data_IF_565367936935
#
_entry.id   IF_565367936935
#
_cell.length_a   1.000
_cell.length_b   1.000
_cell.length_c   1.000
_cell.angle_alpha   90.00
_cell.angle_beta   90.00
_cell.angle_gamma   90.00
#
_symmetry.space_group_name_H-M   'P 1'
#
loop_
_entity.id
_entity.type
_entity.pdbx_description
1 polymer ?
#
# COMPACT_ATOMS: atom_id res chain seq x y z
N UNK A 1 2.46 11.83 28.21
CA UNK A 1 3.75 11.78 27.70
C UNK A 1 3.10 12.20 25.57
N UNK A 2 3.29 12.77 25.34
CA UNK A 2 2.62 13.71 24.09
C UNK A 2 3.18 12.25 22.93
N UNK A 3 2.17 11.72 22.51
CA UNK A 3 2.73 10.50 21.12
C UNK A 3 2.29 11.84 20.23
N UNK A 4 3.54 11.90 18.97
CA UNK A 4 3.31 12.31 17.67
C UNK A 4 3.55 11.55 16.98
N UNK A 5 2.94 11.38 15.55
CA UNK A 5 2.72 11.25 14.55
C UNK A 5 3.68 11.61 12.99
N UNK A 6 4.38 10.87 12.62
CA UNK A 6 5.40 11.68 11.54
C UNK A 6 5.06 10.70 10.43
N UNK A 7 4.78 11.11 8.92
CA UNK A 7 4.17 10.65 8.16
C UNK A 7 5.78 10.75 7.56
N UNK A 8 6.14 9.16 7.04
CA UNK A 8 7.36 8.61 6.14
C UNK A 8 6.72 8.81 4.65
N UNK A 9 6.92 9.78 3.65
CA UNK A 9 7.17 9.34 2.24
C UNK A 9 8.21 8.69 1.61
N UNK A 10 7.64 7.81 0.37
CA UNK A 10 8.57 6.76 0.15
C UNK A 10 8.60 6.65 -1.64
N UNK A 11 9.38 6.40 -2.35
CA UNK A 11 8.92 5.75 -3.77
C UNK A 11 9.79 4.54 -3.66
N UNK A 12 8.81 3.71 -4.75
CA UNK A 12 9.09 2.42 -4.96
C UNK A 12 10.15 2.35 -6.13
N UNK A 13 10.82 1.30 -5.54
CA UNK A 13 12.27 1.75 -7.03
C UNK A 13 12.52 0.44 -7.58
N UNK A 14 13.05 0.11 -8.72
CA UNK A 14 13.64 -1.20 -9.21
C UNK A 14 12.55 -2.56 -9.11
N UNK A 15 11.42 -2.06 -9.12
CA UNK A 15 10.31 -2.95 -9.30
C UNK A 15 10.18 -3.86 -11.00
N UNK A 16 10.07 -4.93 -11.12
CA UNK A 16 9.24 -5.95 -12.07
C UNK A 16 8.38 -5.79 -12.29
N UNK A 17 8.27 -5.98 -13.62
CA UNK A 17 7.19 -5.59 -14.71
C UNK A 17 5.82 -6.71 -14.13
N UNK A 18 6.44 -7.93 -13.41
CA UNK A 18 4.94 -8.81 -12.84
C UNK A 18 5.07 -7.75 -11.91
N UNK A 19 5.50 -7.26 -11.02
CA UNK A 19 4.82 -7.20 -9.69
C UNK A 19 4.39 -4.89 -10.00
N UNK A 20 4.30 -4.65 -11.01
CA UNK A 20 3.83 -3.39 -11.52
C UNK A 20 2.59 -4.24 -11.74
N UNK A 21 2.58 -4.97 -12.70
CA UNK A 21 1.22 -5.58 -13.04
C UNK A 21 0.42 -6.25 -12.05
N UNK A 22 0.74 -6.57 -10.73
CA UNK A 22 -0.18 -7.03 -9.40
C UNK A 22 -0.65 -5.61 -8.70
N UNK A 23 0.45 -5.18 -8.46
CA UNK A 23 -0.23 -3.64 -8.11
C UNK A 23 -1.15 -2.95 -8.33
N UNK A 24 -0.71 -2.47 -9.84
CA UNK A 24 -1.51 -1.96 -11.17
C UNK A 24 -2.55 -2.66 -10.89
N UNK A 25 -3.22 -3.49 -10.97
CA UNK A 25 -4.18 -4.32 -10.92
C UNK A 25 -5.19 -4.32 -9.88
N UNK A 26 -4.29 -4.61 -8.76
CA UNK A 26 -5.18 -4.36 -7.39
C UNK A 26 -5.23 -2.76 -7.10
N UNK A 27 -4.89 -1.91 -7.60
CA UNK A 27 -5.18 -0.08 -7.53
C UNK A 27 -6.44 0.09 -8.39
N UNK A 28 -6.29 0.00 -9.55
CA UNK A 28 -6.99 -0.42 -10.92
C UNK A 28 -8.67 -1.13 -10.67
N UNK A 29 -8.11 -2.27 -9.98
CA UNK A 29 -9.80 -3.02 -9.09
C UNK A 29 -10.24 -2.25 -7.96
N UNK A 30 -9.69 -1.22 -7.18
CA UNK A 30 -9.92 -0.42 -6.11
C UNK A 30 -10.85 0.59 -6.99
N UNK A 31 -10.51 1.38 -8.11
CA UNK A 31 -11.10 2.37 -8.76
C UNK A 31 -12.43 1.68 -9.08
N UNK A 32 -12.23 0.79 -9.72
CA UNK A 32 -13.45 -0.07 -10.57
C UNK A 32 -14.80 -0.28 -9.23
N UNK A 33 -14.04 -0.77 -8.41
CA UNK A 33 -14.70 -0.85 -7.15
C UNK A 33 -15.47 -0.18 -6.12
N UNK A 34 -15.05 1.42 -6.14
CA UNK A 34 -15.39 2.43 -5.66
C UNK A 34 -16.39 3.29 -6.84
N UNK A 35 -16.01 2.87 -8.02
CA UNK A 35 -17.02 3.27 -8.96
C UNK A 35 -17.92 2.48 -9.65
N UNK A 36 -18.89 1.54 -8.62
CA UNK A 36 -19.74 0.73 -8.50
C UNK A 36 -19.48 -0.18 -9.26
N UNK A 37 -18.71 -0.84 -9.75
CA UNK A 37 -18.36 -2.39 -10.39
C UNK A 37 -18.69 -3.23 -9.18
N UNK A 38 -19.57 -4.51 -9.46
CA UNK A 38 -19.85 -5.48 -8.78
C UNK A 38 -18.55 -6.65 -9.54
N UNK A 39 -17.94 -7.58 -8.44
CA UNK A 39 -17.44 -8.57 -8.66
C UNK A 39 -15.70 -8.73 -9.01
N UNK A 40 -15.72 -7.11 -8.53
CA UNK A 40 -13.80 -6.94 -8.81
C UNK A 40 -13.09 -7.65 -7.85
N UNK A 41 -12.32 -8.26 -8.60
CA UNK A 41 -10.81 -8.99 -7.71
C UNK A 41 -9.75 -7.88 -6.96
N UNK A 42 -10.31 -7.65 -5.69
CA UNK A 42 -9.65 -7.54 -4.48
C UNK A 42 -9.36 -8.10 -3.73
N UNK A 43 -8.05 -7.55 -2.85
CA UNK A 43 -7.84 -7.56 -1.91
C UNK A 43 -9.24 -7.61 -0.81
N UNK A 44 -9.50 -8.72 -0.06
CA UNK A 44 -10.60 -8.48 0.83
C UNK A 44 -10.45 -7.23 1.89
N UNK A 45 -9.52 -6.85 2.78
CA UNK A 45 -8.76 -6.16 3.79
C UNK A 45 -8.90 -5.01 2.97
N UNK A 46 -8.24 -4.35 1.54
CA UNK A 46 -8.57 -3.33 1.12
C UNK A 46 -10.23 -2.67 0.68
N UNK A 47 -10.55 -3.80 0.44
CA UNK A 47 -11.85 -3.48 -0.08
C UNK A 47 -12.40 -3.25 0.96
N UNK A 48 -12.37 -3.66 2.57
CA UNK A 48 -13.57 -3.26 4.21
C UNK A 48 -12.74 -2.19 3.79
N UNK A 49 -11.08 -1.76 4.26
CA UNK A 49 -10.87 -0.48 4.08
C UNK A 49 -11.17 0.80 3.43
N UNK A 50 -11.52 0.57 2.00
CA UNK A 50 -11.84 1.79 0.95
C UNK A 50 -13.74 1.72 1.40
N UNK A 51 -14.22 0.95 1.82
CA UNK A 51 -16.01 1.04 2.62
C UNK A 51 -16.26 2.06 3.40
N UNK A 52 -14.72 1.95 4.43
CA UNK A 52 -14.73 2.79 5.59
C UNK A 52 -14.37 3.98 5.10
N UNK A 53 -13.44 4.03 4.56
CA UNK A 53 -12.88 5.76 4.10
C UNK A 53 -13.11 6.35 3.07
N UNK A 54 -14.03 5.94 2.35
CA UNK A 54 -14.34 6.68 0.75
C UNK A 54 -16.02 6.40 1.02
N UNK A 55 -16.70 6.94 1.31
CA UNK A 55 -17.70 7.65 1.36
C UNK A 55 -18.95 8.03 0.49
N UNK A 56 -17.97 9.04 -0.32
CA UNK A 56 -18.64 9.74 -1.56
C UNK A 56 -17.35 9.45 -2.80
N UNK A 57 -17.81 9.12 -3.58
CA UNK A 57 -16.82 8.91 -4.61
C UNK A 57 -17.07 9.99 -5.61
N UNK A 58 -16.22 10.81 -5.95
CA UNK A 58 -16.36 11.74 -7.64
C UNK A 58 -15.84 10.94 -8.64
N UNK A 59 -16.58 11.69 -9.22
CA UNK A 59 -16.29 10.99 -10.60
C UNK A 59 -14.64 11.69 -11.50
N UNK A 60 -13.98 10.66 -11.77
CA UNK A 60 -12.44 11.91 -12.64
C UNK A 60 -11.26 11.62 -11.15
N UNK A 61 -12.14 11.34 -10.45
CA UNK A 61 -10.87 11.26 -9.12
C UNK A 61 -10.36 9.59 -8.55
N UNK A 62 -9.05 9.91 -8.70
CA UNK A 62 -8.60 8.07 -7.94
C UNK A 62 -8.17 8.71 -6.89
N UNK A 63 -7.88 7.35 -6.05
CA UNK A 63 -8.28 6.82 -4.64
C UNK A 63 -6.99 6.04 -4.34
N UNK A 64 -6.27 6.43 -2.83
CA UNK A 64 -5.24 5.76 -2.59
C UNK A 64 -5.72 3.94 -1.95
N UNK A 65 -4.69 3.48 -2.69
CA UNK A 65 -5.11 1.92 -1.57
C UNK A 65 -4.64 1.91 0.09
N UNK A 66 -5.73 2.00 0.33
CA UNK A 66 -5.36 2.14 1.93
C UNK A 66 -4.75 0.69 2.44
N UNK A 67 -3.42 0.27 3.23
CA UNK A 67 -3.58 -0.93 3.54
C UNK A 67 -3.11 -0.34 5.51
N UNK A 68 -3.75 -1.62 5.99
CA UNK A 68 -3.88 -1.75 7.51
C UNK A 68 -2.23 -1.89 7.84
N UNK A 69 -2.64 -1.31 9.22
CA UNK A 69 -1.31 -1.20 10.04
C UNK A 69 -0.63 -2.63 9.93
N UNK A 70 -1.58 -3.93 10.59
CA UNK A 70 -1.27 -5.16 10.69
C UNK A 70 -1.02 -5.81 9.55
N UNK A 71 -0.98 -5.47 8.27
CA UNK A 71 -1.09 -6.11 7.28
C UNK A 71 0.46 -5.59 6.48
N UNK A 72 1.00 -4.43 6.76
CA UNK A 72 2.31 -3.90 6.65
C UNK A 72 3.05 -4.57 7.44
N UNK A 73 4.31 -4.80 6.50
CA UNK A 73 6.00 -5.67 6.88
C UNK A 73 6.74 -4.97 6.28
N UNK A 74 7.36 -4.04 7.14
CA UNK A 74 8.51 -3.65 6.54
C UNK A 74 9.75 -3.56 7.19
N UNK A 75 10.98 -4.01 6.14
CA UNK A 75 12.07 -4.73 6.65
C UNK A 75 13.15 -3.83 5.90
N UNK A 76 13.75 -3.62 6.81
CA UNK A 76 15.52 -2.69 6.21
C UNK A 76 16.19 -4.07 5.21
N UNK A 77 16.76 -2.83 4.37
CA UNK A 77 17.70 -3.92 3.21
C UNK A 77 18.82 -3.29 3.86
N UNK A 78 19.81 -3.72 3.88
CA UNK A 78 21.39 -3.76 3.91
C UNK A 78 22.02 -3.52 2.72
N UNK A 79 21.76 -3.37 1.58
CA UNK A 79 22.04 -3.59 0.47
C UNK A 79 21.81 -2.06 -0.72
N UNK A 80 22.98 -1.65 -1.72
CA UNK A 80 22.51 -0.25 -1.86
C UNK A 80 21.66 -0.43 -2.92
N UNK A 81 20.19 -1.56 -2.98
CA UNK A 81 19.54 -1.82 -4.24
C UNK A 81 17.98 -0.91 -3.27
N UNK A 82 17.99 -0.74 -2.05
CA UNK A 82 16.74 -0.05 -1.95
C UNK A 82 17.20 0.06 0.31
N UNK A 83 16.15 1.08 0.32
CA UNK A 83 16.35 1.15 2.04
C UNK A 83 15.68 0.24 2.89
N UNK A 84 14.11 0.09 1.84
CA UNK A 84 13.25 -0.95 3.01
C UNK A 84 12.57 -1.90 1.98
N UNK A 85 12.55 -2.86 2.22
CA UNK A 85 10.84 -3.70 1.48
C UNK A 85 9.76 -3.56 2.24
N UNK A 86 9.17 -3.43 1.29
CA UNK A 86 7.52 -3.38 1.90
C UNK A 86 6.82 -4.37 1.43
N UNK A 87 5.94 -5.25 2.45
CA UNK A 87 4.78 -6.23 1.69
C UNK A 87 3.24 -5.45 1.09
N UNK A 88 2.94 -5.61 0.12
CA UNK A 88 1.74 -4.78 -0.35
C UNK A 88 0.92 -5.76 -0.02
N UNK A 89 -0.35 -6.04 0.19
CA UNK A 89 -1.57 -6.71 0.06
C UNK A 89 -2.10 -7.05 -1.53
N UNK A 90 -2.09 -8.26 -1.97
CA UNK A 90 -3.07 -7.93 -3.59
C UNK A 90 -3.81 -9.23 -3.58
N UNK A 91 -4.91 -8.98 -4.40
CA UNK A 91 -5.78 -10.41 -4.48
C UNK A 91 -4.66 -11.28 -5.63
N UNK A 92 -4.06 -10.82 -6.14
CA UNK A 92 -3.73 -11.70 -7.31
C UNK A 92 -2.53 -12.63 -7.26
N UNK A 93 -2.07 -12.50 -5.54
CA UNK A 93 -0.61 -13.40 -5.21
C UNK A 93 -0.80 -13.36 -3.70
N UNK A 94 -0.75 -14.80 -2.99
CA UNK A 94 -0.78 -15.49 -1.83
C UNK A 94 0.52 -14.68 -1.48
N UNK A 95 0.14 -14.14 -0.22
CA UNK A 95 1.34 -13.64 0.62
C UNK A 95 2.16 -12.35 0.17
N UNK A 96 1.24 -11.69 -0.54
CA UNK A 96 1.14 -10.14 -1.31
C UNK A 96 2.77 -10.43 -2.10
N UNK A 97 2.37 -8.57 -2.40
CA UNK A 97 3.98 -8.06 -3.10
C UNK A 97 4.77 -7.62 -2.13
N UNK A 98 6.18 -8.13 -2.24
CA UNK A 98 6.90 -7.41 -1.78
C UNK A 98 8.09 -6.85 -2.61
N UNK A 99 7.57 -5.18 -2.28
CA UNK A 99 8.34 -4.12 -3.44
C UNK A 99 9.37 -3.67 -2.27
N UNK A 100 10.84 -3.14 -3.14
CA UNK A 100 11.68 -2.38 -2.80
C UNK A 100 11.26 -0.66 -2.62
N UNK A 101 11.54 0.01 -1.64
CA UNK A 101 11.28 1.09 -1.85
C UNK A 101 12.65 2.17 -0.81
N UNK A 102 12.48 3.68 -1.59
CA UNK A 102 13.55 4.47 -0.85
C UNK A 102 12.61 5.44 -0.20
N UNK A 103 13.37 5.61 1.58
CA UNK A 103 12.44 7.24 2.02
C UNK A 103 13.24 8.19 1.85
N UNK A 104 12.14 9.19 2.20
CA UNK A 104 12.66 10.61 1.99
C UNK A 104 13.76 10.96 3.57
N UNK A 105 13.15 9.84 4.64
CA UNK A 105 14.05 9.95 5.61
C UNK A 105 14.39 8.26 6.39
N UNK A 106 15.32 7.93 6.89
CA UNK A 106 14.83 6.84 7.72
C UNK A 106 13.74 6.32 9.04
N UNK A 107 13.21 4.93 8.81
CA UNK A 107 12.68 4.98 9.75
C UNK A 107 12.86 4.75 10.97
N UNK A 108 12.87 5.11 12.17
CA UNK A 108 13.56 5.65 13.80
C UNK A 108 13.61 3.86 14.25
N UNK A 109 14.20 3.36 14.61
CA UNK A 109 14.47 2.32 15.63
C UNK A 109 12.84 2.50 16.73
N UNK A 110 12.58 1.36 17.17
CA UNK A 110 11.42 1.18 18.23
C UNK A 110 9.97 2.33 17.62
N UNK A 111 9.81 3.03 15.95
CA UNK A 111 8.73 3.13 15.77
C UNK A 111 7.48 2.12 15.61
N UNK A 112 6.58 3.25 15.94
CA UNK A 112 5.18 2.05 15.69
C UNK A 112 4.83 2.62 14.35
N UNK A 113 4.99 1.45 13.76
CA UNK A 113 4.59 1.35 12.16
C UNK A 113 2.84 1.82 12.06
N UNK A 114 1.57 2.71 11.63
CA UNK A 114 0.96 2.78 11.14
C UNK A 114 0.16 2.77 10.05
N UNK A 115 -0.91 2.83 10.14
CA UNK A 115 -1.43 2.62 8.23
C UNK A 115 -0.68 3.26 7.00
N UNK A 116 -0.80 2.79 6.17
CA UNK A 116 -0.32 3.59 4.97
C UNK A 116 -1.16 3.85 3.61
N UNK A 117 -0.85 4.54 2.89
CA UNK A 117 -1.34 4.63 1.70
C UNK A 117 -0.81 4.50 0.51
N UNK A 118 -1.00 3.61 -0.48
CA UNK A 118 -0.09 3.33 -1.96
C UNK A 118 -1.28 4.45 -2.50
#
# INVERSE_FOLDING_TARGET
>A
MKKVRKTVQCGIVNLTNVKESLLGREFENLQRFLHGEEGVELYSANKQQAERYYKKIKDGKEYPVSIRKDLIDIRECDSDVCDYFVKIPVAGRYGGVKVPINTHMGIGEGWEICESKL
#
